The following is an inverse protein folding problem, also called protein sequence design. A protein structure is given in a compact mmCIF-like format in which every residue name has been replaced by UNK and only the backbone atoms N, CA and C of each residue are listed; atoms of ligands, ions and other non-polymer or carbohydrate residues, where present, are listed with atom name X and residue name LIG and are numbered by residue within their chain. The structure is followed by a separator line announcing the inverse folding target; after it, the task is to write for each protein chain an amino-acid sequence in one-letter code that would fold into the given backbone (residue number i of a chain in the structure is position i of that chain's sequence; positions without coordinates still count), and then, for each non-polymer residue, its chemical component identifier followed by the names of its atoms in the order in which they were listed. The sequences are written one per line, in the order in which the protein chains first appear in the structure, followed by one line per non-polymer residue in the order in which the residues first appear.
data_IF_181580389815
#
_entry.id   IF_181580389815
#
_cell.length_a   1.000
_cell.length_b   1.000
_cell.length_c   1.000
_cell.angle_alpha   90.00
_cell.angle_beta   90.00
_cell.angle_gamma   90.00
#
_symmetry.space_group_name_H-M   'P 1'
#
loop_
_entity.id
_entity.type
_entity.pdbx_description
1 polymer ?
#
# COMPACT_ATOMS: atom_id res chain seq x y z
N UNK A 1 -4.51 -4.28 -6.59
CA UNK A 1 -4.57 -4.06 -5.32
C UNK A 1 -5.13 -5.01 -4.35
N UNK A 2 -6.52 -5.11 -4.42
CA UNK A 2 -7.03 -6.65 -3.42
C UNK A 2 -6.28 -7.76 -3.53
N UNK A 3 -6.03 -8.60 -4.92
CA UNK A 3 -4.93 -9.54 -4.77
C UNK A 3 -4.12 -9.57 -4.40
N UNK A 4 -3.02 -8.67 -3.86
CA UNK A 4 -1.62 -8.63 -3.20
C UNK A 4 -1.92 -7.99 -2.00
N UNK A 5 -3.04 -7.98 -1.06
CA UNK A 5 -4.02 -8.16 0.31
C UNK A 5 -3.29 -6.36 0.76
N UNK A 6 -2.73 -5.59 -0.19
CA UNK A 6 -2.21 -4.33 0.38
C UNK A 6 -3.11 -3.24 0.96
N UNK A 7 -3.41 -2.16 1.57
CA UNK A 7 -4.07 -1.16 1.80
C UNK A 7 -3.71 0.01 1.50
N UNK A 8 -4.16 0.98 0.91
CA UNK A 8 -4.37 2.12 0.85
C UNK A 8 -4.28 2.89 1.58
N UNK A 9 -3.18 3.81 2.55
CA UNK A 9 -2.94 4.55 3.15
C UNK A 9 -2.80 6.29 2.95
N UNK A 10 -3.97 7.10 3.65
CA UNK A 10 -4.26 8.26 3.19
C UNK A 10 -3.27 9.52 4.42
N UNK A 11 -2.41 10.35 3.73
CA UNK A 11 -2.10 11.45 5.17
C UNK A 11 -3.59 11.57 6.12
N UNK A 12 -4.08 12.53 5.07
CA UNK A 12 -5.32 12.94 5.83
C UNK A 12 -6.64 13.29 4.98
N UNK A 13 -7.54 14.23 5.43
CA UNK A 13 -8.93 14.10 5.11
C UNK A 13 -8.50 15.51 3.84
N UNK A 14 -9.36 14.97 2.77
CA UNK A 14 -9.85 16.47 1.89
C UNK A 14 -10.87 17.51 2.14
N UNK A 15 -10.02 18.45 2.19
CA UNK A 15 -10.81 19.64 2.76
C UNK A 15 -11.44 19.39 4.32
N UNK A 16 -10.98 18.80 5.06
CA UNK A 16 -10.94 18.20 6.24
C UNK A 16 -12.48 17.65 6.34
N UNK A 17 -12.60 16.94 5.34
CA UNK A 17 -14.22 16.23 5.29
C UNK A 17 -14.39 14.93 4.64
N UNK A 18 -14.47 14.22 5.58
CA UNK A 18 -14.79 12.55 5.61
C UNK A 18 -15.67 12.13 4.22
N UNK A 19 -16.78 13.11 3.88
CA UNK A 19 -17.57 13.03 3.16
C UNK A 19 -16.72 13.30 1.62
N UNK A 20 -15.80 14.04 1.41
CA UNK A 20 -15.03 14.39 0.29
C UNK A 20 -13.95 13.31 0.44
N UNK A 21 -13.10 13.26 1.19
CA UNK A 21 -12.28 12.16 1.08
C UNK A 21 -12.84 10.48 0.91
N UNK A 22 -13.96 10.54 0.96
CA UNK A 22 -14.92 8.99 0.32
C UNK A 22 -15.41 9.49 -0.46
N UNK A 23 -15.63 10.76 -1.64
CA UNK A 23 -15.62 10.77 -2.70
C UNK A 23 -14.83 10.74 -3.76
N UNK A 24 -13.66 11.52 -3.20
CA UNK A 24 -12.01 11.48 -3.74
C UNK A 24 -11.86 10.06 -4.30
N UNK A 25 -12.00 9.24 -3.19
CA UNK A 25 -11.51 8.01 -3.49
C UNK A 25 -12.50 6.25 -3.98
N UNK A 26 -13.69 6.67 -4.10
CA UNK A 26 -15.02 5.91 -4.46
C UNK A 26 -14.46 5.34 -5.56
N UNK A 27 -14.28 6.72 -6.98
CA UNK A 27 -13.69 5.51 -8.38
C UNK A 27 -12.16 5.04 -7.99
N UNK A 28 -11.52 4.80 -6.85
CA UNK A 28 -10.38 4.03 -7.13
C UNK A 28 -10.73 2.82 -6.42
N UNK A 29 -11.72 2.59 -5.38
CA UNK A 29 -12.18 1.55 -4.39
C UNK A 29 -12.83 0.74 -5.40
N UNK A 30 -13.81 1.69 -6.39
CA UNK A 30 -14.90 0.74 -6.83
C UNK A 30 -14.19 -0.24 -8.06
N UNK A 31 -12.82 0.81 -8.60
CA UNK A 31 -12.12 -0.42 -9.57
C UNK A 31 -11.10 -0.87 -8.99
N UNK A 32 -10.44 -1.09 -8.10
CA UNK A 32 -9.23 -1.95 -7.26
C UNK A 32 -9.70 -2.66 -5.85
N UNK A 33 -11.06 -2.53 -5.14
CA UNK A 33 -11.59 -3.30 -4.23
C UNK A 33 -10.44 -2.92 -2.80
N UNK A 34 -9.57 -1.72 -3.29
CA UNK A 34 -8.54 -1.67 -2.38
C UNK A 34 -9.47 -1.51 -0.78
N UNK A 35 -8.88 -1.84 0.24
CA UNK A 35 -9.02 -1.58 1.76
C UNK A 35 -8.32 0.12 1.65
N UNK A 36 -8.97 1.25 2.72
CA UNK A 36 -8.25 2.18 2.64
C UNK A 36 -8.56 2.24 3.97
N UNK A 37 -7.18 3.17 4.86
CA UNK A 37 -6.99 3.88 5.69
C UNK A 37 -6.67 5.04 5.71
N UNK A 38 -7.03 6.33 7.12
CA UNK A 38 -6.38 7.28 6.81
C UNK A 38 -5.74 7.09 8.78
N UNK A 39 -3.99 7.06 8.25
CA UNK A 39 -3.12 7.24 9.62
C UNK A 39 -2.29 7.91 9.01
N UNK A 40 -2.04 9.60 9.17
CA UNK A 40 -0.84 10.76 9.48
C UNK A 40 0.41 9.52 9.93
N UNK A 41 0.33 8.66 10.94
CA UNK A 41 1.51 8.46 11.61
C UNK A 41 2.31 7.10 10.90
N UNK A 42 1.85 6.36 9.87
CA UNK A 42 2.43 5.67 9.42
C UNK A 42 3.36 6.95 7.81
N UNK A 43 2.81 7.63 7.79
CA UNK A 43 3.58 8.78 6.89
C UNK A 43 4.75 9.29 7.08
N UNK A 44 4.67 9.46 8.58
CA UNK A 44 5.95 9.67 9.43
C UNK A 44 6.92 8.68 9.83
N UNK A 45 5.94 7.82 10.19
CA UNK A 45 7.22 6.30 10.71
C UNK A 45 7.69 6.25 9.61
N UNK A 46 7.46 5.75 8.29
CA UNK A 46 7.77 5.58 7.29
C UNK A 46 8.48 6.82 6.34
N UNK A 47 8.75 7.84 7.01
CA UNK A 47 9.28 9.23 6.95
C UNK A 47 8.59 9.68 5.11
N UNK A 48 7.44 8.98 5.08
CA UNK A 48 7.17 9.64 3.46
C UNK A 48 6.91 10.89 3.12
N UNK A 49 7.99 11.37 2.22
CA UNK A 49 7.91 12.59 1.57
C UNK A 49 7.60 13.31 0.70
N UNK A 50 7.23 12.00 -0.29
CA UNK A 50 6.49 11.99 -1.46
C UNK A 50 5.68 11.13 -2.02
N UNK A 51 4.48 11.59 -3.04
CA UNK A 51 3.51 10.49 -2.94
C UNK A 51 3.39 10.13 -4.35
N UNK A 52 3.17 9.38 -5.14
CA UNK A 52 2.60 7.51 -4.28
C UNK A 52 3.98 6.95 -3.84
N UNK A 53 4.13 6.74 -2.63
CA UNK A 53 5.36 5.44 -2.25
C UNK A 53 4.64 4.37 -1.99
N UNK A 54 5.47 3.34 -2.12
CA UNK A 54 4.56 1.88 -1.75
C UNK A 54 5.36 1.48 -0.91
N UNK A 55 5.66 0.70 0.23
CA UNK A 55 6.08 -0.12 1.24
C UNK A 55 5.89 -1.27 1.14
N UNK A 56 6.75 -2.09 2.08
CA UNK A 56 6.39 -3.42 2.08
C UNK A 56 7.38 -3.62 3.50
N UNK A 57 6.74 -4.36 4.39
CA UNK A 57 7.50 -4.14 5.91
C UNK A 57 7.26 -6.00 6.31
N UNK A 58 8.38 -6.56 6.74
CA UNK A 58 7.89 -7.65 7.44
C UNK A 58 7.94 -8.22 8.59
N UNK A 59 7.65 -6.49 9.77
CA UNK A 59 7.00 -6.64 11.32
C UNK A 59 6.17 -6.28 11.23
N UNK A 60 5.46 -6.46 12.58
CA UNK A 60 4.11 -5.93 13.00
C UNK A 60 3.76 -4.24 13.06
N UNK A 61 3.19 -3.83 12.85
CA UNK A 61 3.13 -2.20 12.83
C UNK A 61 2.00 -2.69 14.25
N UNK A 62 2.90 -1.84 15.42
CA UNK A 62 2.44 -1.37 16.84
C UNK A 62 1.49 0.03 16.57
N UNK A 63 0.92 0.49 17.10
CA UNK A 63 0.36 1.50 17.35
C UNK A 63 1.55 2.42 17.95
N UNK A 64 1.62 3.60 17.77
CA UNK A 64 2.61 4.54 18.57
C UNK A 64 2.08 4.77 19.79
N UNK A 65 2.63 4.84 20.80
CA UNK A 65 2.34 4.95 22.06
C UNK A 65 2.16 6.60 22.24
N UNK A 66 1.19 7.32 22.77
CA UNK A 66 0.85 9.02 22.71
C UNK A 66 2.35 9.39 23.51
N UNK A 67 2.55 8.51 24.30
CA UNK A 67 4.16 8.80 24.84
C UNK A 67 5.44 8.59 24.12
N UNK A 68 5.48 8.31 23.28
CA UNK A 68 6.59 8.10 22.45
C UNK A 68 6.65 9.36 21.21
N UNK A 69 7.79 10.39 21.74
CA UNK A 69 8.01 12.00 20.73
C UNK A 69 8.52 11.04 19.46
N UNK A 70 9.02 10.03 19.64
CA UNK A 70 9.05 9.75 18.02
C UNK A 70 8.97 8.64 17.57
N UNK A 71 7.86 7.87 16.81
CA UNK A 71 7.63 6.33 16.41
C UNK A 71 8.48 5.78 15.68
N UNK A 72 10.23 6.35 15.74
CA UNK A 72 11.32 5.43 14.45
C UNK A 72 11.68 4.61 15.53
N UNK A 73 11.28 4.62 16.59
CA UNK A 73 11.97 3.29 17.53
C UNK A 73 11.21 1.94 17.02
N UNK A 74 9.99 1.85 16.52
CA UNK A 74 9.27 1.02 16.34
C UNK A 74 8.71 0.64 14.50
N UNK A 75 9.94 1.37 14.13
CA UNK A 75 9.85 0.90 12.81
C UNK A 75 10.48 -0.32 12.25
N UNK A 76 9.67 -1.24 12.09
CA UNK A 76 10.21 -3.02 11.62
C UNK A 76 10.99 -2.66 10.14
N UNK A 77 12.12 -3.76 9.81
CA UNK A 77 12.35 -3.68 8.76
C UNK A 77 11.96 -3.95 7.04
N UNK A 78 11.76 -2.80 6.32
CA UNK A 78 10.76 -2.50 5.09
C UNK A 78 11.83 -1.91 4.15
N UNK A 79 11.24 -2.00 3.09
CA UNK A 79 11.58 -1.67 1.76
C UNK A 79 10.69 -0.84 1.10
N UNK A 80 11.16 0.71 0.52
CA UNK A 80 9.93 1.64 -0.08
C UNK A 80 10.44 1.51 -1.82
N UNK A 81 9.64 1.83 -2.35
CA UNK A 81 9.59 2.69 -3.90
C UNK A 81 8.71 3.77 -3.79
N UNK A 82 9.37 4.74 -4.09
CA UNK A 82 8.60 6.61 -4.61
C UNK A 82 8.51 6.82 -5.81
N UNK A 83 7.71 7.18 -6.42
CA UNK A 83 7.16 7.42 -7.69
C UNK A 83 5.73 6.43 -8.53
N UNK A 84 5.70 7.14 -9.60
CA UNK A 84 4.70 6.31 -10.35
C UNK A 84 5.07 5.30 -11.00
N UNK A 85 5.05 4.06 -10.47
CA UNK A 85 5.55 2.80 -10.19
C UNK A 85 4.05 1.72 -10.17
N UNK A 86 3.98 0.76 -11.05
CA UNK A 86 3.13 -0.12 -10.55
C UNK A 86 3.42 -1.41 -9.41
N UNK A 87 2.22 -1.75 -8.56
CA UNK A 87 2.61 -2.41 -7.62
C UNK A 87 3.60 -3.77 -7.90
N UNK A 88 3.54 -4.64 -9.05
CA UNK A 88 3.88 -5.48 -9.77
C UNK A 88 5.30 -5.22 -9.37
N UNK A 89 5.81 -3.98 -9.82
CA UNK A 89 7.12 -3.82 -10.03
C UNK A 89 7.62 -3.71 -8.78
N UNK A 90 7.00 -2.39 -7.75
CA UNK A 90 7.69 -2.48 -6.87
C UNK A 90 7.47 -3.65 -6.47
N UNK A 91 7.07 -4.79 -5.95
CA UNK A 91 7.18 -6.47 -5.24
C UNK A 91 8.47 -6.88 -6.18
N UNK A 92 8.28 -6.76 -7.48
CA UNK A 92 9.62 -7.28 -8.24
C UNK A 92 10.95 -7.07 -7.66
N UNK A 93 11.40 -5.38 -7.47
CA UNK A 93 12.11 -5.18 -7.28
C UNK A 93 12.79 -5.45 -5.76
N UNK A 94 11.42 -5.37 -4.89
CA UNK A 94 12.16 -5.85 -3.26
C UNK A 94 12.06 -7.47 -3.42
N UNK A 95 11.56 -7.96 -3.97
CA UNK A 95 11.93 -9.73 -4.20
C UNK A 95 13.53 -9.71 -4.65
N UNK A 96 13.99 -9.00 -6.23
CA UNK A 96 15.28 -9.07 -6.04
C UNK A 96 16.65 -8.07 -6.00
N UNK A 97 16.24 -6.96 -4.74
CA UNK A 97 17.11 -6.21 -4.36
C UNK A 97 16.96 -5.51 -2.34
N UNK A 98 15.95 -5.51 -2.20
CA UNK A 98 15.16 -5.60 -1.17
C UNK A 98 15.91 -6.69 0.27
N UNK A 99 15.26 -5.92 1.60
CA UNK A 99 15.49 -6.79 2.48
C UNK A 99 14.32 -7.51 2.98
N UNK A 100 13.07 -7.36 2.21
CA UNK A 100 11.81 -8.24 2.46
C UNK A 100 11.04 -9.33 1.72
N UNK A 101 12.07 -9.40 0.70
CA UNK A 101 12.30 -10.23 -0.31
C UNK A 101 11.25 -11.69 -0.27
N UNK A 102 11.09 -12.22 0.93
CA UNK A 102 10.30 -13.57 0.96
C UNK A 102 9.37 -13.26 0.74
N UNK A 103 8.74 -11.95 1.73
CA UNK A 103 7.31 -10.86 2.08
C UNK A 103 7.14 -10.82 0.48
N UNK A 104 7.64 -10.07 -0.40
CA UNK A 104 7.73 -9.67 -1.49
C UNK A 104 7.12 -10.71 -2.50
N UNK A 105 7.57 -11.56 -2.85
CA UNK A 105 6.85 -13.06 -3.33
C UNK A 105 5.75 -13.51 -2.74
N UNK A 106 5.54 -13.33 -1.27
CA UNK A 106 4.44 -14.12 -1.22
C UNK A 106 3.30 -13.30 -1.59
N UNK A 107 3.42 -11.92 -1.88
CA UNK A 107 2.32 -11.00 -2.40
C UNK A 107 2.69 -10.81 -3.87
N UNK A 108 3.84 -11.46 -4.73
CA UNK A 108 3.82 -10.85 -5.84
C UNK A 108 3.42 -11.83 -6.92
N UNK A 109 3.13 -13.16 -6.60
CA UNK A 109 2.47 -14.49 -7.28
C UNK A 109 1.01 -14.36 -6.99
N UNK A 110 0.24 -14.15 -5.76
CA UNK A 110 -0.94 -13.73 -6.50
C UNK A 110 -1.23 -12.75 -6.64
N UNK A 111 -0.67 -11.71 -7.30
CA UNK A 111 -1.11 -10.45 -7.84
C UNK A 111 -1.03 -10.85 -9.69
N UNK A 112 0.39 -11.38 -9.97
CA UNK A 112 0.62 -11.87 -11.10
C UNK A 112 -0.43 -12.82 -11.59
N UNK A 113 -0.94 -14.47 -10.67
CA UNK A 113 -2.23 -14.42 -11.11
C UNK A 113 -3.22 -13.88 -11.24
N UNK A 114 -3.50 -12.95 -11.26
CA UNK A 114 -4.87 -12.14 -10.96
C UNK A 114 -4.74 -11.64 -11.65
N UNK A 115 -3.73 -11.34 -12.52
CA UNK A 115 -3.36 -10.14 -14.13
C UNK A 115 -3.71 -10.95 -14.84
N UNK A 116 -2.95 -12.47 -14.93
CA UNK A 116 -3.51 -13.52 -15.94
C UNK A 116 -4.87 -13.97 -16.21
N UNK A 117 -5.52 -14.44 -15.19
CA UNK A 117 -6.82 -14.55 -14.96
C UNK A 117 -7.78 -13.60 -15.66
N UNK A 118 -8.01 -12.33 -15.18
CA UNK A 118 -8.08 -10.93 -15.98
C UNK A 118 -8.67 -10.74 -17.12
N UNK A 119 -7.07 -11.55 -18.09
CA UNK A 119 -6.84 -11.40 -19.23
C UNK A 119 -7.21 -12.31 -19.60
N UNK A 120 -7.44 -13.65 -19.55
CA UNK A 120 -8.40 -14.75 -20.10
C UNK A 120 -9.78 -14.78 -19.50
N UNK A 121 -9.91 -13.72 -19.02
CA UNK A 121 -11.83 -14.18 -18.91
C UNK A 121 -12.16 -12.57 -18.76
N UNK A 122 -12.05 -11.63 -19.86
CA UNK A 122 -12.75 -10.31 -19.92
C UNK A 122 -14.02 -10.48 -19.69
N UNK A 123 -14.38 -9.92 -18.63
CA UNK A 123 -15.98 -9.58 -18.38
C UNK A 123 -17.06 -9.17 -19.54
N UNK A 124 -17.76 -9.98 -19.79
CA UNK A 124 -18.75 -9.43 -20.65
C UNK A 124 -19.95 -8.46 -20.60
N UNK A 125 -19.29 -7.26 -19.85
CA UNK A 125 -20.14 -6.45 -19.53
C UNK A 125 -20.71 -5.49 -20.76
N UNK A 126 -21.85 -5.84 -21.47
CA UNK A 126 -22.56 -5.11 -22.64
C UNK A 126 -23.77 -3.90 -21.28
#
# INVERSE_FOLDING_TARGET
MSAAGGVLVIRGLVGNSMRQTVAALQSLVDKTGAETLVDPTLYQRFKVSRVPTIILTDGVLSPCSPEETNCDTATPVYDEIAGNVTLEYALSMFTSSGQTAERAIKHLVPLQQSFFDQSENPSEDW
#
